data_IF_811563374718
#
_entry.id   IF_811563374718
#
_cell.length_a   1.000
_cell.length_b   1.000
_cell.length_c   1.000
_cell.angle_alpha   90.00
_cell.angle_beta   90.00
_cell.angle_gamma   90.00
#
_symmetry.space_group_name_H-M   'P 1'
#
loop_
_entity.id
_entity.type
_entity.pdbx_description
1 polymer ?
#
# COMPACT_ATOMS: atom_id res chain seq x y z
N UNK A 1 -39.58 14.68 6.01
CA UNK A 1 -38.67 14.82 7.18
C UNK A 1 -37.72 13.82 6.68
N UNK A 2 -36.74 13.63 6.68
CA UNK A 2 -35.39 12.64 6.31
C UNK A 2 -35.08 12.08 7.84
N UNK A 3 -34.24 11.08 8.08
CA UNK A 3 -33.81 10.31 9.02
C UNK A 3 -32.65 11.20 9.29
N UNK A 4 -32.15 11.32 10.59
CA UNK A 4 -30.85 11.70 10.87
C UNK A 4 -29.76 10.99 10.00
N UNK A 5 -28.70 11.61 9.69
CA UNK A 5 -27.36 10.69 9.35
C UNK A 5 -27.13 10.14 10.58
N UNK A 6 -27.10 8.61 11.09
CA UNK A 6 -26.60 7.65 12.04
C UNK A 6 -24.97 7.75 11.75
N UNK A 7 -24.72 7.89 13.43
CA UNK A 7 -23.09 7.77 13.19
C UNK A 7 -22.76 6.55 13.28
N UNK A 8 -20.98 6.83 12.26
CA UNK A 8 -20.36 5.97 12.08
C UNK A 8 -20.06 4.98 13.12
N UNK A 9 -20.22 3.41 13.08
CA UNK A 9 -20.13 2.24 14.19
C UNK A 9 -18.58 1.83 13.99
N UNK A 10 -18.87 1.46 15.50
CA UNK A 10 -17.44 1.45 15.45
C UNK A 10 -16.55 -0.20 15.30
N UNK A 11 -15.26 -0.20 15.14
CA UNK A 11 -15.03 -2.13 15.19
C UNK A 11 -14.93 -2.73 16.41
N UNK A 12 -14.62 -4.26 15.86
CA UNK A 12 -15.01 -5.05 17.20
C UNK A 12 -13.61 -6.06 16.71
N UNK A 13 -12.89 -6.85 17.82
CA UNK A 13 -12.65 -7.85 17.40
C UNK A 13 -12.72 -8.95 18.54
N UNK A 14 -13.19 -10.48 17.95
CA UNK A 14 -13.08 -11.21 18.69
C UNK A 14 -12.14 -12.02 19.75
N UNK A 15 -12.40 -11.60 21.38
CA UNK A 15 -10.87 -11.91 21.83
C UNK A 15 -11.47 -13.46 23.00
N UNK A 16 -12.90 -13.83 23.16
CA UNK A 16 -12.46 -14.36 24.27
C UNK A 16 -13.31 -15.83 23.22
N UNK A 17 -13.61 -16.86 24.04
CA UNK A 17 -14.34 -18.53 23.56
C UNK A 17 -13.47 -19.46 23.37
N UNK A 18 -11.84 -19.24 23.32
CA UNK A 18 -11.01 -20.13 23.08
C UNK A 18 -10.92 -21.43 23.18
N UNK A 19 -11.28 -21.62 24.57
CA UNK A 19 -11.56 -22.77 24.53
C UNK A 19 -13.03 -23.42 24.40
N UNK A 20 -13.13 -22.98 23.31
CA UNK A 20 -14.41 -23.43 22.54
C UNK A 20 -14.52 -23.10 20.96
N UNK A 21 -13.62 -23.37 20.75
CA UNK A 21 -13.06 -22.79 19.26
C UNK A 21 -13.75 -21.05 18.61
N UNK A 22 -13.96 -19.76 19.52
CA UNK A 22 -14.47 -18.37 19.33
C UNK A 22 -16.08 -18.91 20.15
N UNK A 23 -17.10 -18.03 19.74
CA UNK A 23 -18.06 -17.45 20.27
C UNK A 23 -19.53 -17.68 19.44
N UNK A 24 -20.57 -17.72 20.32
CA UNK A 24 -21.72 -18.59 19.64
C UNK A 24 -22.44 -16.54 19.22
N UNK A 25 -23.01 -17.21 17.94
CA UNK A 25 -23.63 -16.06 17.46
C UNK A 25 -25.32 -16.46 17.35
N UNK A 26 -25.73 -15.39 16.91
CA UNK A 26 -27.33 -15.87 17.02
C UNK A 26 -28.06 -14.99 15.89
N UNK A 27 -29.17 -15.45 15.33
CA UNK A 27 -29.84 -15.17 14.25
C UNK A 27 -30.81 -14.13 14.77
N UNK A 28 -31.18 -13.45 16.41
CA UNK A 28 -31.45 -12.41 16.77
C UNK A 28 -30.75 -12.23 18.29
N UNK A 29 -31.33 -10.76 18.80
CA UNK A 29 -30.86 -10.41 19.23
C UNK A 29 -30.91 -11.10 20.92
N UNK A 30 -32.64 -11.67 21.18
CA UNK A 30 -32.54 -13.08 22.09
C UNK A 30 -31.64 -14.17 22.75
N UNK A 31 -31.14 -14.41 23.65
CA UNK A 31 -30.87 -15.45 24.21
C UNK A 31 -31.10 -17.02 23.72
N UNK A 32 -32.53 -16.86 23.54
CA UNK A 32 -33.56 -18.74 23.06
C UNK A 32 -33.54 -18.08 21.25
N UNK A 33 -32.84 -17.51 20.63
CA UNK A 33 -32.77 -16.91 19.20
C UNK A 33 -32.24 -18.21 18.61
N UNK A 34 -32.40 -18.66 17.11
CA UNK A 34 -31.86 -19.89 16.86
C UNK A 34 -29.93 -19.50 16.94
N UNK A 35 -29.41 -20.47 17.09
CA UNK A 35 -28.17 -20.54 17.25
C UNK A 35 -27.38 -20.36 15.20
N UNK A 36 -26.50 -19.97 15.28
CA UNK A 36 -25.97 -19.77 13.91
C UNK A 36 -24.42 -20.76 14.09
N UNK A 37 -23.99 -21.49 13.16
CA UNK A 37 -23.25 -22.31 12.84
C UNK A 37 -22.36 -21.90 11.60
N UNK A 38 -20.77 -22.05 11.24
CA UNK A 38 -19.63 -22.29 12.43
C UNK A 38 -19.55 -21.32 13.72
N UNK A 39 -19.06 -21.32 14.96
CA UNK A 39 -18.87 -20.21 15.68
C UNK A 39 -18.21 -19.06 15.08
N UNK A 40 -18.14 -18.06 15.53
CA UNK A 40 -17.34 -17.04 15.38
C UNK A 40 -15.99 -17.04 15.97
N UNK A 41 -14.77 -17.76 15.42
CA UNK A 41 -13.76 -17.19 15.32
C UNK A 41 -12.96 -16.44 16.85
N UNK A 42 -12.01 -16.98 17.30
CA UNK A 42 -11.27 -16.39 18.08
C UNK A 42 -10.05 -14.74 17.14
N UNK A 43 -10.31 -13.24 17.24
CA UNK A 43 -9.54 -13.12 16.24
C UNK A 43 -10.25 -12.39 15.40
N UNK A 44 -11.02 -12.73 15.19
CA UNK A 44 -12.66 -12.49 13.84
C UNK A 44 -12.58 -10.76 13.93
N UNK A 45 -12.76 -9.97 13.36
CA UNK A 45 -12.97 -8.25 13.13
C UNK A 45 -14.24 -8.09 12.51
N UNK A 46 -15.14 -7.30 13.26
CA UNK A 46 -16.31 -7.30 12.53
C UNK A 46 -16.85 -5.39 12.70
N UNK A 47 -17.95 -5.57 11.96
CA UNK A 47 -18.30 -4.44 11.95
C UNK A 47 -19.05 -4.18 13.08
N UNK A 48 -19.76 -3.28 13.75
CA UNK A 48 -20.87 -3.12 14.55
C UNK A 48 -21.92 -2.66 13.44
N UNK A 49 -23.14 -3.42 13.74
CA UNK A 49 -24.20 -2.69 12.92
C UNK A 49 -25.36 -2.26 14.21
N UNK A 50 -25.53 -2.88 15.46
CA UNK A 50 -26.06 -2.32 16.18
C UNK A 50 -25.43 -2.79 18.09
N UNK A 51 -25.41 -1.94 18.74
CA UNK A 51 -25.27 -2.31 20.31
C UNK A 51 -26.67 -1.69 20.93
N UNK A 52 -27.15 -3.42 21.75
CA UNK A 52 -27.75 -3.00 22.87
C UNK A 52 -27.46 -3.84 24.38
N UNK A 53 -27.07 -2.88 24.75
CA UNK A 53 -26.09 -3.13 26.46
C UNK A 53 -25.15 -3.69 25.85
N UNK A 54 -25.25 -5.14 26.14
CA UNK A 54 -24.38 -6.36 26.06
C UNK A 54 -24.52 -6.97 24.65
N UNK A 55 -25.14 -6.78 24.21
CA UNK A 55 -25.52 -7.32 22.61
C UNK A 55 -25.22 -6.32 21.32
N UNK A 56 -24.07 -7.28 20.73
CA UNK A 56 -23.43 -6.52 19.78
C UNK A 56 -24.14 -7.57 18.46
N UNK A 57 -24.97 -6.65 17.63
CA UNK A 57 -25.34 -6.92 15.67
C UNK A 57 -24.23 -6.46 15.42
N UNK A 58 -24.05 -7.14 14.57
CA UNK A 58 -22.24 -7.79 13.67
C UNK A 58 -22.49 -7.71 12.57
N UNK A 59 -21.31 -7.41 11.42
CA UNK A 59 -21.43 -8.08 10.55
C UNK A 59 -19.26 -8.44 10.16
N UNK A 60 -19.46 -9.73 9.92
CA UNK A 60 -17.95 -10.36 9.72
C UNK A 60 -17.26 -9.53 8.86
N UNK A 61 -16.57 -8.70 9.08
CA UNK A 61 -14.92 -8.01 8.00
C UNK A 61 -14.04 -8.99 7.87
N UNK A 62 -13.40 -9.85 9.01
CA UNK A 62 -12.47 -11.31 8.59
C UNK A 62 -12.00 -12.07 9.83
N UNK A 63 -11.62 -12.93 9.37
CA UNK A 63 -12.14 -14.52 10.38
C UNK A 63 -12.46 -15.42 9.64
N UNK A 64 -13.48 -16.31 10.44
CA UNK A 64 -14.05 -17.48 10.23
C UNK A 64 -15.25 -17.43 11.05
N UNK A 65 -16.87 -17.31 10.31
CA UNK A 65 -18.08 -17.12 11.32
C UNK A 65 -18.84 -17.72 10.23
N UNK A 66 -19.98 -17.18 10.89
CA UNK A 66 -21.66 -16.67 10.25
C UNK A 66 -21.29 -14.82 9.95
N UNK A 67 -21.65 -15.14 8.67
CA UNK A 67 -21.44 -13.45 8.07
C UNK A 67 -22.12 -11.94 8.48
N UNK A 68 -22.78 -12.67 9.32
CA UNK A 68 -23.85 -11.74 10.15
C UNK A 68 -24.46 -12.35 11.49
N UNK A 69 -24.58 -11.28 12.14
CA UNK A 69 -25.29 -11.89 13.14
C UNK A 69 -25.59 -11.52 14.66
N UNK A 70 -25.67 -11.81 15.83
CA UNK A 70 -25.87 -11.37 17.19
C UNK A 70 -25.04 -11.70 18.18
N UNK A 71 -24.10 -11.15 18.73
CA UNK A 71 -23.18 -11.88 20.03
C UNK A 71 -23.33 -11.34 21.24
N UNK A 72 -23.13 -11.80 22.26
CA UNK A 72 -22.67 -11.44 23.67
C UNK A 72 -21.49 -10.68 23.53
N UNK A 73 -21.20 -9.26 23.81
CA UNK A 73 -19.85 -8.94 24.32
C UNK A 73 -18.97 -9.16 25.15
N UNK A 74 -19.28 -9.54 26.62
CA UNK A 74 -19.07 -9.63 27.96
C UNK A 74 -20.05 -10.90 28.25
N UNK A 75 -19.09 -12.21 29.02
CA UNK A 75 -20.05 -13.25 29.65
C UNK A 75 -19.07 -13.77 31.13
N UNK A 76 -19.92 -13.41 31.87
CA UNK A 76 -19.42 -13.40 33.42
C UNK A 76 -18.21 -13.09 34.02
N UNK A 77 -18.39 -11.45 33.62
CA UNK A 77 -16.89 -11.09 33.05
C UNK A 77 -16.00 -11.05 32.77
N UNK A 78 -15.79 -11.76 32.23
CA UNK A 78 -15.19 -12.26 30.72
C UNK A 78 -15.67 -11.22 29.46
N UNK A 79 -14.65 -10.55 28.80
CA UNK A 79 -14.36 -9.84 27.58
C UNK A 79 -14.06 -10.99 26.53
N UNK A 80 -15.53 -10.88 25.80
CA UNK A 80 -15.82 -12.18 24.79
C UNK A 80 -15.57 -10.96 23.22
N UNK A 81 -15.77 -9.57 22.95
CA UNK A 81 -15.20 -9.01 22.03
C UNK A 81 -14.98 -7.62 22.72
N UNK A 82 -14.08 -7.23 21.98
CA UNK A 82 -13.70 -5.73 22.09
C UNK A 82 -13.77 -4.99 21.53
N UNK A 83 -13.90 -3.95 21.80
CA UNK A 83 -13.73 -2.65 20.71
C UNK A 83 -12.18 -2.62 20.39
N UNK A 84 -12.15 -2.76 18.98
CA UNK A 84 -10.65 -2.05 18.68
C UNK A 84 -10.33 -0.41 18.96
N UNK A 85 -9.35 -0.45 20.01
CA UNK A 85 -9.37 1.13 20.36
C UNK A 85 -8.69 1.91 19.20
N UNK A 86 -9.33 2.42 18.30
CA UNK A 86 -8.52 2.33 16.64
C UNK A 86 -9.38 2.10 15.81
N UNK A 87 -10.29 3.08 15.57
CA UNK A 87 -11.23 3.05 14.36
C UNK A 87 -10.70 3.20 13.00
N UNK A 88 -11.19 2.18 12.45
CA UNK A 88 -10.98 1.32 10.92
C UNK A 88 -11.97 1.84 10.25
N UNK A 89 -12.18 2.41 9.55
CA UNK A 89 -13.51 2.58 8.95
C UNK A 89 -13.55 1.77 7.64
N UNK A 90 -14.67 1.03 7.14
CA UNK A 90 -14.71 0.43 5.97
C UNK A 90 -14.47 1.25 4.46
N UNK A 91 -13.30 0.97 3.48
CA UNK A 91 -13.48 1.26 2.33
C UNK A 91 -14.14 0.80 1.18
N UNK A 92 -15.58 0.72 1.29
CA UNK A 92 -16.26 0.23 0.83
C UNK A 92 -16.44 1.09 -1.06
N UNK A 93 -15.74 0.89 -1.77
CA UNK A 93 -15.90 1.29 -3.17
C UNK A 93 -15.74 2.53 -3.64
N UNK A 94 -14.61 2.82 -4.25
CA UNK A 94 -14.16 3.13 -5.64
C UNK A 94 -13.32 2.47 -6.31
N UNK A 95 -13.33 2.07 -7.12
CA UNK A 95 -12.81 1.04 -8.47
C UNK A 95 -10.67 1.33 -7.67
N UNK A 96 -10.57 0.51 -7.22
CA UNK A 96 -9.17 -0.40 -7.72
C UNK A 96 -8.89 -0.65 -8.96
N UNK A 97 -8.45 -0.10 -10.42
CA UNK A 97 -8.54 -0.49 -11.44
C UNK A 97 -8.42 -1.91 -11.45
N UNK A 98 -8.90 -3.03 -11.86
CA UNK A 98 -8.46 -4.26 -12.27
C UNK A 98 -6.84 -4.69 -12.17
N UNK A 99 -6.46 -5.15 -11.78
CA UNK A 99 -5.01 -6.14 -12.12
C UNK A 99 -4.12 -6.22 -11.70
N UNK A 100 -3.43 -5.14 -10.82
CA UNK A 100 -2.38 -4.98 -10.41
C UNK A 100 -1.97 -6.40 -9.21
N UNK A 101 -2.06 -7.59 -9.69
CA UNK A 101 -1.83 -8.63 -9.00
C UNK A 101 -0.74 -8.09 -7.93
N UNK A 102 -0.47 -8.86 -6.62
CA UNK A 102 0.21 -8.28 -5.83
C UNK A 102 1.50 -9.33 -6.38
N UNK A 103 2.72 -8.79 -7.07
CA UNK A 103 3.64 -9.63 -7.49
C UNK A 103 4.74 -9.95 -6.45
N UNK A 104 5.11 -11.13 -5.52
CA UNK A 104 6.07 -11.03 -5.34
C UNK A 104 6.93 -11.26 -5.79
N UNK A 105 8.09 -11.52 -5.22
CA UNK A 105 9.38 -11.99 -5.84
C UNK A 105 10.56 -12.46 -4.96
N UNK A 106 11.15 -13.45 -5.15
CA UNK A 106 12.63 -14.24 -4.86
C UNK A 106 12.83 -12.92 -3.76
N UNK A 107 12.95 -13.58 -2.84
CA UNK A 107 13.68 -12.19 -1.56
C UNK A 107 12.81 -11.26 -0.59
N UNK A 108 11.47 -11.43 -1.31
CA UNK A 108 10.70 -10.43 -0.67
C UNK A 108 10.27 -10.95 0.79
N UNK A 109 10.47 -10.01 1.91
CA UNK A 109 9.74 -9.80 2.95
C UNK A 109 8.63 -10.01 3.51
N UNK A 110 7.68 -11.23 3.64
CA UNK A 110 6.62 -11.26 4.44
C UNK A 110 6.66 -12.06 5.55
N UNK A 111 5.44 -11.39 6.16
CA UNK A 111 4.39 -12.25 7.21
C UNK A 111 3.84 -13.12 7.08
N UNK A 112 3.53 -14.20 7.43
CA UNK A 112 2.67 -15.64 6.92
C UNK A 112 1.91 -15.87 8.02
N UNK A 113 0.64 -15.99 7.64
CA UNK A 113 -0.30 -16.56 8.92
C UNK A 113 -0.15 -18.18 8.77
N UNK A 114 -0.46 -18.64 10.22
CA UNK A 114 -0.15 -19.78 10.79
C UNK A 114 -1.49 -20.24 11.16
N UNK A 115 -2.38 -21.23 10.38
CA UNK A 115 -3.81 -21.58 10.28
C UNK A 115 -3.42 -22.37 11.72
N UNK A 116 -2.16 -23.16 12.20
CA UNK A 116 -2.18 -24.06 13.28
C UNK A 116 -1.76 -23.15 14.45
N UNK A 117 -1.58 -22.16 14.15
CA UNK A 117 -1.18 -21.09 15.77
C UNK A 117 -1.72 -20.37 15.74
N UNK A 118 -3.09 -19.97 14.76
CA UNK A 118 -3.67 -18.69 14.76
C UNK A 118 -3.20 -17.69 14.97
N UNK A 119 -1.63 -16.91 14.15
CA UNK A 119 -1.33 -16.00 14.70
C UNK A 119 -0.01 -15.98 13.42
N UNK A 120 -0.21 -14.73 13.17
CA UNK A 120 1.14 -14.59 12.29
C UNK A 120 2.63 -14.62 12.56
N UNK A 121 3.69 -15.52 12.00
CA UNK A 121 4.91 -15.71 11.94
C UNK A 121 5.30 -14.21 11.39
N UNK A 122 6.74 -13.94 12.07
CA UNK A 122 6.93 -12.85 11.88
C UNK A 122 8.38 -13.50 10.66
N UNK A 123 9.12 -12.39 10.16
CA UNK A 123 10.68 -12.92 8.83
C UNK A 123 10.44 -14.13 8.15
N UNK A 124 9.34 -13.98 7.61
CA UNK A 124 8.72 -14.85 6.05
C UNK A 124 9.91 -14.28 5.17
N UNK A 125 10.24 -14.74 4.20
CA UNK A 125 11.33 -14.50 3.07
C UNK A 125 10.27 -15.60 1.65
N UNK A 126 10.23 -14.92 0.87
CA UNK A 126 9.30 -15.50 -0.12
C UNK A 126 10.97 -16.42 -0.95
N UNK A 127 10.64 -17.50 -1.08
CA UNK A 127 11.87 -18.14 -1.84
C UNK A 127 11.78 -18.20 -3.44
N UNK A 128 10.40 -18.41 -3.89
CA UNK A 128 9.88 -18.44 -5.08
C UNK A 128 8.45 -18.09 -5.54
N UNK A 129 8.32 -17.62 -7.05
CA UNK A 129 7.30 -17.42 -7.34
C UNK A 129 7.12 -18.47 -8.51
N UNK A 130 6.13 -19.54 -8.61
CA UNK A 130 6.16 -20.11 -9.64
C UNK A 130 5.44 -19.20 -11.28
N UNK A 131 6.65 -19.84 -12.14
CA UNK A 131 6.55 -19.10 -13.73
C UNK A 131 5.33 -19.61 -14.23
N UNK A 132 4.65 -20.70 -13.99
CA UNK A 132 3.90 -22.00 -14.60
C UNK A 132 2.74 -22.92 -13.85
N UNK A 133 2.13 -23.14 -13.92
CA UNK A 133 1.19 -24.41 -13.01
C UNK A 133 1.60 -25.86 -13.37
N UNK A 134 2.64 -26.29 -11.95
CA UNK A 134 3.26 -27.67 -11.58
C UNK A 134 2.18 -28.09 -10.87
N UNK A 135 2.84 -29.33 -10.96
CA UNK A 135 2.71 -30.39 -9.45
C UNK A 135 3.44 -30.53 -8.43
N UNK A 136 3.51 -30.17 -7.13
CA UNK A 136 3.65 -30.25 -6.12
C UNK A 136 3.45 -31.60 -5.42
N UNK A 137 4.40 -32.91 -5.71
CA UNK A 137 4.05 -33.57 -4.98
C UNK A 137 2.35 -34.46 -5.72
N UNK A 138 1.38 -33.91 -4.94
CA UNK A 138 0.39 -34.94 -5.45
C UNK A 138 -0.70 -33.50 -5.31
N UNK A 139 -0.03 -31.97 -5.05
CA UNK A 139 -0.85 -30.82 -4.76
C UNK A 139 -0.33 -30.05 -6.46
N UNK A 140 -1.54 -29.43 -7.05
CA UNK A 140 -1.13 -28.72 -8.69
C UNK A 140 -1.03 -27.30 -7.46
N UNK A 141 -0.20 -26.82 -7.92
CA UNK A 141 -0.03 -25.12 -7.43
C UNK A 141 -0.11 -24.44 -9.16
N UNK A 142 -1.01 -23.58 -8.81
CA UNK A 142 -1.25 -22.18 -9.67
C UNK A 142 -0.06 -21.68 -10.16
N UNK A 143 0.18 -20.89 -11.29
CA UNK A 143 0.94 -20.13 -11.93
C UNK A 143 0.83 -18.75 -10.70
N UNK A 144 1.88 -18.12 -10.63
CA UNK A 144 2.16 -17.16 -9.36
C UNK A 144 1.91 -17.57 -8.04
N UNK A 145 1.82 -18.65 -7.28
CA UNK A 145 1.66 -19.43 -6.23
C UNK A 145 3.47 -18.92 -5.45
N UNK A 146 2.96 -18.76 -4.27
CA UNK A 146 4.37 -18.19 -3.57
C UNK A 146 4.74 -19.10 -2.74
N UNK A 147 5.94 -19.82 -2.70
CA UNK A 147 6.68 -20.42 -2.05
C UNK A 147 7.35 -19.80 -0.65
N UNK A 148 6.94 -19.87 0.68
CA UNK A 148 7.28 -19.09 1.29
C UNK A 148 8.18 -19.60 2.58
N UNK A 149 9.21 -19.07 3.03
CA UNK A 149 9.78 -20.07 4.59
C UNK A 149 9.57 -18.90 5.19
N UNK A 150 9.23 -19.56 6.73
CA UNK A 150 9.07 -18.75 7.52
C UNK A 150 9.04 -19.33 9.21
N UNK A 151 9.40 -18.54 9.99
CA UNK A 151 9.70 -19.69 11.90
C UNK A 151 11.29 -19.64 11.21
N UNK A 152 11.99 -18.47 11.03
CA UNK A 152 13.44 -18.98 10.87
C UNK A 152 14.38 -19.79 10.22
N UNK A 153 13.06 -20.02 8.95
CA UNK A 153 13.92 -20.90 7.93
C UNK A 153 13.81 -22.63 8.37
N UNK A 154 12.78 -22.82 9.73
CA UNK A 154 12.30 -24.35 9.82
C UNK A 154 10.85 -24.41 9.06
N UNK A 155 10.21 -23.78 8.25
CA UNK A 155 8.70 -23.79 8.02
C UNK A 155 9.55 -23.45 6.34
N UNK A 156 8.43 -24.51 5.56
CA UNK A 156 8.28 -23.80 4.01
C UNK A 156 6.89 -24.47 3.76
N UNK A 157 5.92 -23.23 3.10
CA UNK A 157 4.92 -23.56 2.39
C UNK A 157 4.63 -23.07 0.96
N UNK A 158 3.88 -23.42 0.37
CA UNK A 158 3.13 -22.54 -1.22
C UNK A 158 1.56 -22.17 -0.71
N UNK A 159 2.09 -20.86 -0.96
CA UNK A 159 0.56 -19.77 -1.09
C UNK A 159 -0.33 -19.51 -2.43
N UNK A 160 -1.07 -19.89 -2.47
CA UNK A 160 -1.38 -20.01 -3.80
C UNK A 160 -2.14 -18.47 -4.08
N UNK A 161 -2.65 -17.82 -5.08
CA UNK A 161 -2.62 -16.70 -5.47
C UNK A 161 -3.97 -16.11 -4.89
N UNK A 162 -5.17 -16.61 -5.09
CA UNK A 162 -6.56 -16.66 -4.15
C UNK A 162 -5.97 -16.62 -2.57
N UNK A 163 -4.93 -17.13 -2.15
CA UNK A 163 -4.72 -16.99 -0.65
C UNK A 163 -3.83 -15.79 -0.42
N UNK A 164 -2.55 -15.68 -0.90
CA UNK A 164 -1.62 -14.48 -0.31
C UNK A 164 -2.22 -13.29 -0.32
N UNK A 165 -3.57 -12.76 -0.34
CA UNK A 165 -3.96 -11.73 0.20
C UNK A 165 -4.26 -11.64 1.91
N UNK A 166 -4.40 -12.73 1.97
CA UNK A 166 -4.87 -13.22 3.78
C UNK A 166 -4.28 -13.92 4.09
N UNK A 167 -3.02 -14.87 3.62
CA UNK A 167 -1.78 -15.48 3.97
C UNK A 167 -0.68 -15.05 4.39
N UNK A 168 -0.20 -13.67 3.40
CA UNK A 168 1.02 -13.20 3.37
C UNK A 168 1.28 -11.79 3.11
N UNK A 169 1.24 -11.07 4.46
CA UNK A 169 1.18 -9.83 4.78
C UNK A 169 2.67 -9.61 4.00
N UNK A 170 2.97 -8.48 2.81
CA UNK A 170 4.30 -8.21 2.73
C UNK A 170 4.75 -7.33 3.33
N UNK A 171 5.64 -7.27 4.11
CA UNK A 171 6.77 -6.31 5.03
C UNK A 171 6.61 -4.80 4.04
N UNK A 172 6.28 -3.90 4.18
CA UNK A 172 7.10 -2.80 3.59
C UNK A 172 8.31 -2.56 4.36
N UNK A 173 9.50 -2.73 3.36
CA UNK A 173 10.42 -2.21 4.17
C UNK A 173 11.06 -1.00 4.62
N UNK A 174 9.76 -0.79 5.56
CA UNK A 174 9.88 0.88 6.22
C UNK A 174 11.84 0.73 6.73
N UNK A 175 11.76 2.18 6.19
CA UNK A 175 13.30 2.52 7.87
C UNK A 175 13.06 3.57 7.99
N UNK A 176 13.95 3.89 8.91
CA UNK A 176 14.28 5.61 9.83
C UNK A 176 14.45 6.35 8.60
N UNK A 177 13.69 7.72 8.18
CA UNK A 177 13.79 8.32 7.48
C UNK A 177 12.63 8.24 6.45
N UNK A 178 12.14 7.02 5.88
CA UNK A 178 11.01 6.71 4.95
C UNK A 178 9.77 7.76 5.31
N UNK A 179 8.87 8.57 4.34
CA UNK A 179 7.83 8.92 4.44
C UNK A 179 7.35 8.47 3.65
N UNK A 180 6.18 8.32 4.91
CA UNK A 180 4.87 7.33 5.21
C UNK A 180 3.50 8.56 5.05
N UNK A 181 2.28 7.68 4.58
CA UNK A 181 0.83 8.52 5.10
C UNK A 181 0.54 7.60 6.08
N UNK A 182 0.24 8.04 7.26
CA UNK A 182 -0.13 7.87 8.33
C UNK A 182 -1.48 7.91 8.52
N UNK A 183 -2.85 6.58 8.43
CA UNK A 183 -3.93 6.75 8.80
C UNK A 183 -3.98 7.50 10.08
N UNK A 184 -5.10 8.51 10.32
CA UNK A 184 -5.37 8.76 11.52
C UNK A 184 -7.07 8.49 11.45
N UNK A 185 -7.10 7.41 12.65
CA UNK A 185 -8.34 6.99 13.07
C UNK A 185 -9.16 8.08 13.77
N UNK A 186 -9.14 8.93 14.49
CA UNK A 186 -10.10 9.95 14.89
C UNK A 186 -10.20 11.15 13.95
N UNK A 187 -9.68 11.28 13.19
CA UNK A 187 -9.57 12.07 12.38
C UNK A 187 -10.17 12.07 10.69
N UNK A 188 -10.48 10.03 10.82
CA UNK A 188 -11.10 9.32 9.44
C UNK A 188 -9.76 9.91 7.94
N UNK A 189 -8.45 10.30 8.39
CA UNK A 189 -8.29 10.55 7.04
C UNK A 189 -6.90 10.42 7.35
N UNK A 190 -5.76 10.08 6.04
CA UNK A 190 -4.39 10.41 5.93
C UNK A 190 -4.09 11.37 6.15
N UNK A 191 -3.31 11.47 7.42
CA UNK A 191 -1.74 12.84 7.59
C UNK A 191 -0.48 12.12 6.54
N UNK A 192 0.14 13.38 5.52
CA UNK A 192 0.25 13.20 4.28
C UNK A 192 1.91 13.40 4.51
N UNK A 193 2.46 13.24 5.77
CA UNK A 193 3.35 14.22 6.78
C UNK A 193 4.01 13.13 7.41
N UNK A 194 4.03 11.91 7.32
CA UNK A 194 4.20 11.13 8.28
C UNK A 194 6.08 10.63 8.15
N UNK A 195 6.84 10.46 8.44
CA UNK A 195 8.11 10.62 8.75
C UNK A 195 8.68 9.28 9.85
N UNK A 196 9.08 7.93 9.43
CA UNK A 196 9.72 6.65 10.13
C UNK A 196 10.60 7.27 10.96
N UNK A 197 10.61 7.40 11.97
CA UNK A 197 11.63 7.97 12.71
C UNK A 197 11.90 6.85 13.61
N UNK A 198 11.79 6.00 13.64
CA UNK A 198 12.43 4.37 14.12
C UNK A 198 11.96 2.92 13.96
N UNK A 199 12.63 1.80 13.62
CA UNK A 199 11.84 0.59 13.94
C UNK A 199 12.38 -0.46 15.05
N UNK A 200 11.77 -0.88 15.71
CA UNK A 200 11.64 -2.00 16.87
C UNK A 200 12.62 -3.03 16.02
N UNK A 201 14.33 -2.89 16.78
CA UNK A 201 15.01 -3.87 15.96
C UNK A 201 14.74 -5.31 16.89
N UNK A 202 14.22 -5.55 17.94
CA UNK A 202 13.94 -6.55 18.85
C UNK A 202 12.66 -6.58 19.98
N UNK A 203 11.76 -7.07 20.17
CA UNK A 203 10.60 -7.10 21.71
C UNK A 203 11.40 -6.16 22.18
N UNK A 204 10.22 -5.08 22.80
CA UNK A 204 10.18 -3.95 23.64
C UNK A 204 9.16 -3.71 24.72
N UNK A 205 9.09 -3.34 25.80
CA UNK A 205 8.36 -2.70 26.24
C UNK A 205 7.66 -1.06 26.44
N UNK A 206 7.29 -0.55 25.67
CA UNK A 206 6.82 0.70 25.91
C UNK A 206 5.30 1.16 26.92
N UNK A 207 5.50 1.49 28.12
CA UNK A 207 4.27 1.93 28.80
C UNK A 207 3.80 1.17 29.06
N UNK A 208 4.50 -0.08 29.53
CA UNK A 208 3.74 -1.77 29.85
C UNK A 208 3.19 -2.45 29.04
N UNK A 209 3.10 -1.55 27.81
CA UNK A 209 2.74 -2.19 26.32
C UNK A 209 3.58 -3.24 25.57
N UNK A 210 3.62 -4.58 25.42
CA UNK A 210 4.85 -4.87 24.34
C UNK A 210 4.38 -4.78 22.88
N UNK A 211 5.57 -4.13 22.06
CA UNK A 211 5.73 -4.02 21.14
C UNK A 211 6.65 -4.79 20.11
N UNK A 212 6.12 -5.68 19.68
CA UNK A 212 6.40 -6.61 18.68
C UNK A 212 7.96 -6.07 17.99
N UNK A 213 9.04 -6.96 17.60
CA UNK A 213 10.41 -6.41 16.95
C UNK A 213 9.24 -6.19 15.55
N UNK A 214 10.07 -5.33 14.52
CA UNK A 214 9.63 -4.54 13.77
C UNK A 214 8.48 -3.72 13.71
N UNK A 215 8.21 -3.23 15.17
CA UNK A 215 7.13 -2.20 15.11
C UNK A 215 7.67 -0.55 14.99
N UNK A 216 6.73 -0.43 13.67
CA UNK A 216 7.45 1.33 13.15
C UNK A 216 6.68 2.04 14.00
N UNK A 217 7.87 2.66 14.07
CA UNK A 217 7.66 4.23 14.96
C UNK A 217 7.66 5.39 14.20
N UNK A 218 6.38 5.98 13.63
CA UNK A 218 5.95 7.30 12.83
C UNK A 218 6.04 8.41 13.52
N UNK A 219 6.43 9.45 13.39
CA UNK A 219 5.91 10.69 13.89
C UNK A 219 4.93 11.67 12.71
N UNK A 220 3.63 12.33 12.91
CA UNK A 220 3.18 12.80 11.97
C UNK A 220 2.11 14.08 11.86
N UNK A 221 1.78 15.07 11.41
CA UNK A 221 1.25 16.06 11.66
C UNK A 221 2.11 17.14 11.97
N UNK A 222 3.61 17.52 11.35
CA UNK A 222 4.76 18.39 11.51
C UNK A 222 5.36 17.98 12.73
N UNK A 223 5.06 16.52 13.17
CA UNK A 223 5.49 15.84 14.17
C UNK A 223 4.65 16.21 15.94
N UNK A 224 3.37 16.80 15.74
CA UNK A 224 2.85 16.38 17.12
C UNK A 224 1.86 15.37 17.32
N UNK A 225 2.17 14.48 16.62
CA UNK A 225 1.44 13.58 16.47
C UNK A 225 2.54 12.38 16.58
N UNK A 226 2.91 11.44 16.85
CA UNK A 226 3.37 10.20 17.15
C UNK A 226 2.99 8.51 17.07
N UNK A 227 3.27 7.70 16.79
CA UNK A 227 2.66 6.00 16.47
C UNK A 227 3.74 5.18 16.63
N UNK A 228 3.62 4.10 17.41
CA UNK A 228 3.88 3.04 17.49
C UNK A 228 2.72 1.85 16.56
N UNK A 229 3.23 1.53 15.68
CA UNK A 229 2.33 0.37 14.98
C UNK A 229 2.90 -0.47 14.48
N UNK A 230 2.47 -1.88 14.94
CA UNK A 230 3.05 -3.12 15.10
C UNK A 230 2.96 -3.99 13.63
N UNK A 231 3.74 -4.59 13.42
CA UNK A 231 3.81 -5.07 11.85
C UNK A 231 2.21 -6.09 11.53
N UNK A 232 1.44 -6.48 11.93
CA UNK A 232 0.56 -6.50 11.74
C UNK A 232 -0.60 -5.43 11.26
N UNK A 233 -0.02 -4.46 11.68
CA UNK A 233 -1.15 -3.19 11.12
C UNK A 233 -0.06 -2.34 10.65
N UNK A 234 0.87 -2.17 9.81
CA UNK A 234 1.48 -2.01 9.34
C UNK A 234 0.87 -1.53 7.73
N UNK A 235 0.41 -2.14 6.92
CA UNK A 235 -0.04 -2.17 5.78
C UNK A 235 -1.54 -1.07 5.72
N UNK A 236 -2.01 -1.48 6.61
CA UNK A 236 -3.68 -0.53 7.29
C UNK A 236 -3.17 0.62 7.48
N UNK A 237 -2.24 0.88 8.30
CA UNK A 237 -2.28 2.63 9.03
C UNK A 237 -0.87 2.86 8.15
N UNK A 238 -0.15 2.46 7.85
CA UNK A 238 1.15 3.20 6.97
C UNK A 238 0.49 2.87 5.26
N UNK A 239 1.03 3.88 4.76
CA UNK A 239 1.49 3.98 3.24
C UNK A 239 2.93 4.11 3.07
N UNK A 240 3.43 3.28 2.79
CA UNK A 240 4.99 4.27 2.00
C UNK A 240 5.14 5.09 1.38
N UNK A 241 5.61 6.39 1.08
CA UNK A 241 5.64 7.36 0.18
C UNK A 241 6.59 7.05 -0.43
N UNK A 242 6.87 5.90 -1.01
CA UNK A 242 7.61 5.74 -2.45
C UNK A 242 6.83 6.80 -3.77
N UNK A 243 7.71 7.58 -4.09
CA UNK A 243 7.37 8.47 -5.38
C UNK A 243 7.06 7.38 -6.33
N UNK A 244 6.12 7.75 -6.80
CA UNK A 244 5.40 6.79 -8.09
C UNK A 244 6.38 5.84 -8.64
N UNK A 245 6.31 4.39 -9.01
CA UNK A 245 7.22 3.58 -9.37
C UNK A 245 6.90 3.86 -10.88
N UNK A 246 7.58 4.54 -11.35
CA UNK A 246 7.78 4.86 -12.62
C UNK A 246 7.63 6.92 -12.87
N UNK A 247 7.86 7.59 -11.97
CA UNK A 247 7.94 8.79 -12.65
C UNK A 247 9.35 9.38 -13.57
N UNK A 248 10.61 8.80 -13.30
CA UNK A 248 11.17 8.60 -14.61
C UNK A 248 12.26 7.02 -14.64
N UNK A 249 12.66 6.69 -15.91
CA UNK A 249 12.91 5.63 -16.48
C UNK A 249 14.30 5.81 -16.85
N UNK A 250 15.23 4.93 -16.74
CA UNK A 250 16.47 4.88 -17.34
C UNK A 250 16.92 5.42 -18.49
N UNK A 251 17.17 6.44 -19.35
CA UNK A 251 17.74 7.15 -20.21
C UNK A 251 16.83 8.64 -20.15
N UNK A 252 15.94 8.89 -19.57
CA UNK A 252 15.08 9.75 -19.35
C UNK A 252 15.50 11.08 -19.21
N UNK A 253 15.06 12.42 -20.38
CA UNK A 253 15.37 13.63 -20.18
C UNK A 253 14.83 14.49 -19.27
N UNK A 254 15.07 14.78 -18.27
CA UNK A 254 14.68 15.40 -16.85
C UNK A 254 15.57 17.11 -16.58
N UNK A 255 14.72 17.74 -16.32
CA UNK A 255 15.40 19.48 -15.19
C UNK A 255 15.68 18.73 -14.00
N UNK A 256 16.86 19.21 -13.42
CA UNK A 256 17.72 19.29 -12.63
C UNK A 256 16.92 20.93 -11.65
N UNK A 257 17.04 20.65 -10.71
CA UNK A 257 16.61 21.88 -9.70
C UNK A 257 18.17 22.22 -9.17
N UNK A 258 19.01 23.54 -9.51
CA UNK A 258 20.17 23.77 -9.07
C UNK A 258 20.06 24.95 -8.07
N UNK A 259 20.27 24.11 -6.43
CA UNK A 259 20.24 25.43 -5.34
C UNK A 259 21.19 26.28 -5.70
N UNK A 260 22.61 25.86 -6.06
CA UNK A 260 23.30 27.50 -5.77
C UNK A 260 22.51 28.52 -7.33
N UNK A 261 22.20 27.39 -8.12
CA UNK A 261 21.75 28.76 -9.24
C UNK A 261 20.69 29.08 -9.55
N UNK A 262 19.53 28.84 -8.22
CA UNK A 262 18.24 29.42 -8.25
C UNK A 262 17.50 28.71 -9.73
N UNK A 263 17.72 27.97 -10.05
CA UNK A 263 17.54 27.41 -11.60
C UNK A 263 17.28 26.12 -11.93
N UNK A 264 16.61 26.01 -12.96
CA UNK A 264 16.37 24.80 -13.46
C UNK A 264 17.72 24.49 -14.47
N UNK A 265 18.17 23.18 -14.13
CA UNK A 265 19.35 22.62 -15.15
C UNK A 265 18.49 21.94 -16.55
N UNK A 266 18.37 22.43 -17.82
CA UNK A 266 17.34 21.42 -18.40
C UNK A 266 18.50 20.21 -19.64
N UNK A 267 19.61 19.88 -19.04
CA UNK A 267 19.95 19.36 -19.95
C UNK A 267 20.18 17.53 -18.94
N UNK A 268 19.42 17.33 -17.89
CA UNK A 268 19.66 16.32 -16.84
C UNK A 268 18.86 15.14 -17.75
N UNK A 269 19.40 14.29 -17.53
CA UNK A 269 19.57 12.45 -17.95
C UNK A 269 19.59 11.61 -17.24
N UNK A 270 18.57 11.03 -16.93
CA UNK A 270 18.45 9.89 -15.64
C UNK A 270 19.41 9.07 -16.27
N UNK A 271 20.99 8.45 -15.46
CA UNK A 271 21.38 7.42 -15.64
C UNK A 271 21.11 6.08 -14.85
N UNK A 272 20.11 5.88 -13.58
CA UNK A 272 19.89 4.71 -13.05
C UNK A 272 18.86 5.16 -12.32
N UNK A 273 18.13 4.12 -12.09
CA UNK A 273 16.32 4.04 -11.03
C UNK A 273 17.28 3.34 -10.26
N UNK A 274 17.06 3.08 -8.82
CA UNK A 274 17.93 2.37 -7.83
C UNK A 274 16.82 0.94 -7.74
N UNK A 275 16.84 0.30 -7.98
CA UNK A 275 15.79 -1.00 -7.90
C UNK A 275 16.11 -1.38 -6.74
N UNK A 276 16.63 -1.68 -5.78
CA UNK A 276 16.61 -1.15 -4.30
C UNK A 276 17.88 -1.01 -3.54
N UNK A 277 18.09 -0.82 -2.70
CA UNK A 277 18.97 0.21 -1.37
C UNK A 277 20.15 -0.38 -2.08
N UNK A 278 20.79 0.87 -2.07
CA UNK A 278 22.62 0.59 -2.74
C UNK A 278 23.37 1.62 -1.56
N UNK A 279 24.78 1.58 -1.97
CA UNK A 279 25.69 2.56 -1.05
C UNK A 279 26.45 3.03 -2.55
N UNK A 280 26.60 4.48 -1.99
CA UNK A 280 27.08 4.71 -3.46
C UNK A 280 28.48 5.70 -2.81
N UNK A 281 29.28 5.78 -4.16
CA UNK A 281 30.62 5.64 -4.15
C UNK A 281 31.32 6.81 -3.00
N UNK A 282 30.17 7.23 -1.81
CA UNK A 282 31.00 8.19 -0.86
C UNK A 282 30.44 7.20 0.31
N UNK A 283 29.61 6.16 0.16
CA UNK A 283 29.15 5.32 0.93
C UNK A 283 28.25 5.92 1.81
N UNK A 284 27.48 6.74 1.19
CA UNK A 284 26.22 6.84 1.45
C UNK A 284 25.31 5.79 1.37
N UNK A 285 23.89 6.09 1.95
CA UNK A 285 22.75 4.75 1.97
C UNK A 285 21.65 5.42 0.50
N UNK A 286 22.08 5.25 -0.47
CA UNK A 286 20.94 5.29 -1.69
C UNK A 286 19.71 4.31 -1.52
N UNK A 287 18.24 4.96 -1.30
CA UNK A 287 17.30 4.14 -0.75
C UNK A 287 16.61 3.76 -2.14
N UNK A 288 15.88 2.59 -2.19
CA UNK A 288 15.44 2.28 -3.29
C UNK A 288 14.73 2.99 -4.01
N UNK A 289 14.24 3.32 -5.42
CA UNK A 289 13.41 4.11 -6.13
C UNK A 289 14.19 5.62 -5.99
N UNK A 290 15.51 5.72 -5.63
CA UNK A 290 16.38 6.94 -6.11
C UNK A 290 16.97 7.08 -7.33
N UNK A 291 17.14 8.16 -8.04
CA UNK A 291 16.91 8.22 -9.34
C UNK A 291 18.46 9.05 -9.02
N UNK A 292 19.55 8.35 -9.86
CA UNK A 292 20.67 8.91 -10.70
C UNK A 292 20.79 9.92 -11.71
N UNK A 293 21.32 11.22 -11.74
CA UNK A 293 20.97 12.01 -12.84
C UNK A 293 22.45 12.28 -13.33
N UNK A 294 22.33 12.89 -14.52
CA UNK A 294 23.45 13.68 -14.83
C UNK A 294 23.17 15.02 -15.77
N UNK A 295 24.14 15.78 -15.52
CA UNK A 295 23.27 17.25 -15.55
C UNK A 295 24.89 18.21 -15.94
N UNK A 296 24.03 19.12 -16.68
CA UNK A 296 25.11 20.37 -16.50
C UNK A 296 26.58 20.13 -17.70
N UNK A 297 25.80 19.02 -18.87
CA UNK A 297 26.51 19.18 -20.53
C UNK A 297 26.98 17.40 -19.64
N UNK A 298 26.83 16.61 -18.51
CA UNK A 298 27.78 15.51 -17.97
C UNK A 298 28.77 15.98 -16.97
N UNK A 299 28.74 17.18 -16.51
CA UNK A 299 29.69 17.67 -15.15
C UNK A 299 29.21 17.54 -14.01
N UNK A 300 28.04 17.54 -14.12
CA UNK A 300 27.26 17.10 -12.78
C UNK A 300 26.51 15.68 -12.95
N UNK A 301 26.77 14.93 -11.44
CA UNK A 301 25.87 13.88 -11.19
C UNK A 301 25.47 13.54 -9.63
N UNK A 302 24.27 13.77 -9.54
CA UNK A 302 23.73 13.29 -8.19
C UNK A 302 22.64 12.22 -8.16
N UNK A 303 22.54 11.47 -7.16
CA UNK A 303 21.12 11.09 -6.18
C UNK A 303 20.49 11.72 -6.23
N UNK A 304 18.78 11.37 -6.71
CA UNK A 304 18.20 12.36 -6.18
C UNK A 304 17.29 11.20 -4.94
N UNK A 305 16.81 11.05 -4.35
CA UNK A 305 16.56 10.27 -3.50
C UNK A 305 14.50 10.01 -3.39
N UNK A 306 13.75 9.29 -3.46
CA UNK A 306 12.77 9.12 -3.98
C UNK A 306 11.78 10.47 -3.53
N UNK A 307 11.47 10.90 -2.33
CA UNK A 307 10.73 11.72 -1.55
C UNK A 307 11.43 13.21 -2.18
N UNK A 308 12.48 13.64 -3.05
CA UNK A 308 12.56 14.73 -3.32
C UNK A 308 12.77 14.77 -4.64
N UNK A 309 12.43 14.25 -5.54
CA UNK A 309 12.26 13.80 -6.85
C UNK A 309 11.47 14.62 -7.55
N UNK A 310 10.34 15.27 -6.80
CA UNK A 310 9.79 16.43 -7.04
C UNK A 310 10.10 17.45 -7.15
N UNK A 311 10.92 18.10 -6.15
CA UNK A 311 11.29 19.40 -5.51
C UNK A 311 12.49 19.06 -6.33
N UNK A 312 13.49 18.27 -7.28
CA UNK A 312 14.80 18.45 -7.37
C UNK A 312 14.22 18.34 -9.36
N UNK A 313 13.42 17.08 -9.43
CA UNK A 313 13.60 16.73 -10.50
C UNK A 313 12.08 17.19 -11.83
N UNK A 314 12.26 17.28 -13.05
CA UNK A 314 10.51 17.48 -14.03
C UNK A 314 11.06 16.69 -15.14
N UNK A 315 10.11 16.41 -15.40
CA UNK A 315 9.70 15.54 -16.95
C UNK A 315 9.76 16.17 -18.07
N UNK A 316 10.47 16.51 -19.00
CA UNK A 316 10.10 17.38 -20.15
C UNK A 316 9.00 17.52 -20.75
N UNK A 317 8.24 16.48 -20.36
CA UNK A 317 6.54 16.33 -20.59
C UNK A 317 5.78 17.02 -20.44
N UNK A 318 4.71 17.92 -20.82
CA UNK A 318 3.73 18.48 -20.79
C UNK A 318 2.76 17.61 -20.23
N UNK A 319 2.00 17.98 -18.86
CA UNK A 319 0.96 16.57 -18.71
C UNK A 319 -0.65 16.70 -20.08
N UNK A 320 -0.98 15.74 -20.38
CA UNK A 320 -1.92 15.67 -21.65
C UNK A 320 -2.75 16.73 -20.83
N UNK A 321 -3.01 17.82 -21.62
CA UNK A 321 -3.89 18.55 -21.16
C UNK A 321 -5.53 18.29 -21.96
N UNK A 322 -6.67 18.53 -20.49
CA UNK A 322 -7.72 17.76 -20.71
C UNK A 322 -8.27 18.32 -21.85
N UNK A 323 -9.22 17.70 -22.59
CA UNK A 323 -10.05 18.01 -23.87
C UNK A 323 -10.12 19.37 -24.14
N UNK A 324 -9.67 20.32 -24.95
CA UNK A 324 -11.09 20.96 -25.90
C UNK A 324 -11.42 20.62 -27.19
N UNK A 325 -12.75 19.81 -26.55
CA UNK A 325 -13.49 19.22 -27.68
C UNK A 325 -14.00 20.46 -27.98
N UNK A 326 -14.79 20.71 -29.69
CA UNK A 326 -15.23 21.44 -30.49
C UNK A 326 -15.80 22.50 -30.12
N UNK A 327 -15.42 23.53 -31.51
CA UNK A 327 -16.47 24.12 -32.83
C UNK A 327 -15.32 24.25 -33.87
N UNK A 328 -14.98 23.60 -35.17
CA UNK A 328 -16.80 23.30 -35.70
C UNK A 328 -16.01 22.71 -36.92
N UNK A 329 -16.29 22.43 -38.25
CA UNK A 329 -16.40 21.97 -39.63
C UNK A 329 -17.04 23.32 -40.36
N UNK A 330 -16.65 23.23 -41.37
CA UNK A 330 -15.78 22.38 -42.78
C UNK A 330 -15.83 24.19 -43.83
N UNK A 331 -15.19 23.72 -44.88
CA UNK A 331 -15.52 23.34 -46.45
C UNK A 331 -14.43 23.57 -47.30
N UNK A 332 -14.04 22.77 -48.25
CA UNK A 332 -13.05 22.27 -49.08
C UNK A 332 -13.86 22.24 -50.45
N UNK A 333 -13.49 23.23 -51.74
CA UNK A 333 -13.60 22.72 -52.60
C UNK A 333 -12.99 23.98 -54.00
N UNK A 334 -11.82 23.47 -54.17
CA UNK A 334 -11.43 23.08 -55.57
C UNK A 334 -11.55 23.97 -56.58
N UNK A 335 -10.15 24.05 -57.27
CA UNK A 335 -9.81 24.23 -59.01
C UNK A 335 -10.09 25.25 -60.02
N UNK A 336 -9.28 26.19 -60.46
CA UNK A 336 -9.21 26.00 -61.91
C UNK A 336 -7.77 27.30 -61.94
N UNK A 337 -6.83 26.65 -62.60
CA UNK A 337 -5.80 28.20 -62.95
C UNK A 337 -6.05 28.39 -64.99
N UNK A 338 -4.78 28.66 -65.41
CA UNK A 338 -3.90 29.42 -65.24
C UNK A 338 -3.47 31.03 -66.14
N UNK A 339 -2.84 31.71 -65.76
CA UNK A 339 -1.98 32.37 -67.02
C UNK A 339 -0.90 33.32 -65.91
N UNK A 340 0.24 33.72 -66.45
CA UNK A 340 0.88 32.95 -68.08
C UNK A 340 1.78 34.53 -67.86
N UNK A 341 3.23 33.87 -68.56
CA UNK A 341 4.50 34.37 -69.13
C UNK A 341 5.60 35.76 -68.46
N UNK A 342 6.57 35.92 -68.68
CA UNK A 342 7.57 37.01 -68.20
C UNK A 342 8.66 36.76 -67.74
N UNK A 343 9.65 35.42 -68.58
CA UNK A 343 10.33 35.66 -69.56
C UNK A 343 11.49 36.56 -68.86
N UNK A 344 12.68 35.48 -68.74
CA UNK A 344 14.54 36.01 -69.40
C UNK A 344 15.38 37.10 -68.89
N UNK A 345 16.36 37.06 -68.57
CA UNK A 345 17.36 37.56 -68.31
C UNK A 345 18.48 37.33 -67.59
N UNK A 346 19.80 36.83 -68.39
CA UNK A 346 21.02 35.60 -68.03
C UNK A 346 22.19 37.07 -68.11
N UNK A 347 23.25 36.20 -67.28
CA UNK A 347 24.44 36.51 -67.53
C UNK A 347 24.94 38.26 -66.89
N UNK A 348 25.57 38.07 -65.76
CA UNK A 348 27.19 37.47 -65.94
C UNK A 348 28.65 38.76 -65.21
N UNK A 349 29.33 37.61 -64.53
CA UNK A 349 30.51 38.46 -64.45
C UNK A 349 30.57 40.03 -64.49
N UNK A 350 31.51 40.39 -63.10
CA UNK A 350 32.88 40.83 -63.11
C UNK A 350 33.32 40.99 -61.70
#
# INVERSE_FOLDING_TARGET
>A
MAPPCSQLQGLWEIVGGTATHGILARKGRGLDSTELHPRLAVGSLLEQVELHGNRLHYRLLRGRGPVEGWITVTYQGKTLAQKVAGDVHPTGGMGNPVGAALVFMPGDRVHVWSLSREMWLENGIVLEVAPEDFLDGRQMRSKGSVLVSYGDGTGKKWVEPAEQEWVLCRMPDFRPGDKVHVWSVSADKWAEDGLVEDIATERMFIEGQETPRGSVFVVYNNGAGRKCIPPALQQQLLRLVLPSPGLFSFGEEVHVWSVNGGAWIEDGVVQQVAAEDLIDDDGQVVPRGSVLVTYNSGAGVKWVVPWEQEEILRGTRPPPSPATELVGAAEAAEVAGPGAAGAAGAAGVE
#
